data_IF_661594378577
#
_entry.id   IF_661594378577
#
_cell.length_a   1.000
_cell.length_b   1.000
_cell.length_c   1.000
_cell.angle_alpha   90.00
_cell.angle_beta   90.00
_cell.angle_gamma   90.00
#
_symmetry.space_group_name_H-M   'P 1'
#
loop_
_entity.id
_entity.type
_entity.pdbx_description
1 polymer ?
#
# COMPACT_ATOMS: atom_id res chain seq x y z
N UNK A 1 -29.54 28.37 12.02
CA UNK A 1 -28.41 27.23 11.59
C UNK A 1 -27.94 27.00 10.58
N UNK A 2 -28.36 27.30 9.00
CA UNK A 2 -27.49 27.39 8.63
C UNK A 2 -26.88 28.43 7.42
N UNK A 3 -26.78 29.94 8.34
CA UNK A 3 -25.80 30.67 8.69
C UNK A 3 -24.52 30.99 9.05
N UNK A 4 -24.51 29.97 10.06
CA UNK A 4 -23.32 29.48 10.39
C UNK A 4 -22.40 28.86 9.73
N UNK A 5 -22.71 27.41 9.37
CA UNK A 5 -21.73 26.36 8.33
C UNK A 5 -21.49 27.35 7.10
N UNK A 6 -21.86 28.42 6.52
CA UNK A 6 -21.25 29.66 5.15
C UNK A 6 -20.05 29.85 6.21
N UNK A 7 -20.13 30.10 7.07
CA UNK A 7 -18.60 31.55 8.23
C UNK A 7 -17.67 30.44 8.28
N UNK A 8 -17.47 29.22 8.04
CA UNK A 8 -16.79 28.24 8.58
C UNK A 8 -16.09 27.73 7.06
N UNK A 9 -16.55 27.56 6.01
CA UNK A 9 -16.80 27.14 4.66
C UNK A 9 -15.78 28.27 4.01
N UNK A 10 -15.93 29.86 4.66
CA UNK A 10 -15.13 30.71 4.46
C UNK A 10 -13.69 30.95 4.73
N UNK A 11 -13.80 30.87 6.43
CA UNK A 11 -12.77 30.68 6.99
C UNK A 11 -11.87 30.27 6.67
N UNK A 12 -11.86 28.72 5.67
CA UNK A 12 -10.71 27.78 5.70
C UNK A 12 -9.96 28.34 4.56
N UNK A 13 -10.27 28.81 3.27
CA UNK A 13 -10.50 29.52 1.97
C UNK A 13 -9.46 30.80 2.15
N UNK A 14 -8.91 31.73 3.63
CA UNK A 14 -8.55 32.86 3.59
C UNK A 14 -7.19 32.56 4.18
N UNK A 15 -6.74 31.71 4.73
CA UNK A 15 -5.65 31.82 5.81
C UNK A 15 -4.04 31.06 4.92
N UNK A 16 -4.24 30.37 4.00
CA UNK A 16 -2.96 30.34 3.34
C UNK A 16 -2.61 30.79 1.91
N UNK A 17 -2.37 32.03 1.87
CA UNK A 17 -1.66 32.34 0.84
C UNK A 17 0.32 32.17 1.17
N UNK A 18 0.03 31.24 1.42
CA UNK A 18 1.72 30.32 1.71
C UNK A 18 1.49 29.84 -0.47
N UNK A 19 2.46 30.69 -1.16
CA UNK A 19 2.68 30.28 -1.98
C UNK A 19 2.68 28.65 -2.51
N UNK A 20 1.71 28.44 -3.30
CA UNK A 20 1.65 26.77 -3.11
C UNK A 20 2.93 26.66 -4.39
N UNK A 21 3.24 25.47 -3.92
CA UNK A 21 4.20 25.12 -4.26
C UNK A 21 3.94 23.96 -5.19
N UNK A 22 4.72 23.43 -6.31
CA UNK A 22 4.06 22.97 -7.46
C UNK A 22 4.43 21.17 -7.12
N UNK A 23 3.55 20.36 -8.13
CA UNK A 23 3.53 18.80 -7.64
C UNK A 23 4.98 18.28 -7.52
N UNK A 24 5.06 16.94 -7.05
CA UNK A 24 6.14 16.21 -6.21
C UNK A 24 5.89 14.52 -7.12
N UNK A 25 6.87 14.55 -7.61
CA UNK A 25 7.24 13.00 -7.72
C UNK A 25 7.43 12.26 -6.64
N UNK A 26 7.09 10.75 -6.37
CA UNK A 26 7.20 9.79 -5.27
C UNK A 26 7.83 9.17 -5.52
N UNK A 27 8.26 8.71 -4.00
CA UNK A 27 9.39 8.16 -4.04
C UNK A 27 9.07 6.30 -3.95
N UNK A 28 9.87 5.57 -4.90
CA UNK A 28 9.46 4.22 -5.23
C UNK A 28 8.73 3.28 -4.25
N UNK A 29 7.88 2.81 -4.41
CA UNK A 29 7.14 1.64 -3.49
C UNK A 29 7.56 0.08 -4.11
N UNK A 30 7.83 -0.54 -3.44
CA UNK A 30 8.28 -2.15 -3.79
C UNK A 30 9.38 -2.52 -4.54
N UNK A 31 9.41 -1.27 -5.86
CA UNK A 31 10.94 -1.47 -6.47
C UNK A 31 12.23 -1.30 -5.58
N UNK A 32 12.89 -0.96 -4.47
CA UNK A 32 13.87 -0.43 -3.90
C UNK A 32 13.87 -0.81 -2.57
N UNK A 33 13.95 -1.56 -1.69
CA UNK A 33 13.44 -2.30 -0.41
C UNK A 33 14.29 -1.74 0.04
N UNK A 34 15.33 -1.08 0.09
CA UNK A 34 16.15 -0.73 1.30
C UNK A 34 16.07 0.50 1.49
N UNK A 35 15.70 1.24 0.53
CA UNK A 35 15.38 3.08 0.65
C UNK A 35 14.24 2.97 1.14
N UNK A 36 13.03 1.90 0.80
CA UNK A 36 11.83 2.00 1.48
C UNK A 36 11.72 1.84 2.68
N UNK A 37 12.64 0.97 3.40
CA UNK A 37 13.11 0.94 5.07
C UNK A 37 13.82 2.11 4.99
N UNK A 38 14.75 2.66 3.92
CA UNK A 38 15.29 3.50 4.84
C UNK A 38 14.86 4.90 5.25
N UNK A 39 13.61 5.38 4.16
CA UNK A 39 12.74 6.18 4.07
C UNK A 39 11.77 5.62 5.56
N UNK A 40 11.08 4.84 5.71
CA UNK A 40 10.22 4.34 6.75
C UNK A 40 11.35 4.84 8.11
N UNK A 41 12.21 4.27 7.94
CA UNK A 41 13.26 4.50 9.40
C UNK A 41 13.24 5.88 9.84
N UNK A 42 13.23 6.90 8.88
CA UNK A 42 13.92 8.24 8.89
C UNK A 42 12.58 8.70 9.09
N UNK A 43 11.63 8.49 8.56
CA UNK A 43 10.21 9.24 9.25
C UNK A 43 9.70 8.83 10.56
N UNK A 44 9.58 7.65 10.45
CA UNK A 44 9.36 7.00 12.31
C UNK A 44 10.17 8.14 13.17
N UNK A 45 12.10 8.20 13.02
CA UNK A 45 12.59 8.83 13.93
C UNK A 45 12.40 10.56 13.92
N UNK A 46 11.80 10.79 12.90
CA UNK A 46 11.25 12.22 12.66
C UNK A 46 9.88 12.27 13.57
N UNK A 47 9.22 10.90 13.49
CA UNK A 47 8.14 11.19 14.35
C UNK A 47 7.23 11.67 13.47
N UNK A 48 7.22 11.39 12.13
CA UNK A 48 6.47 11.84 10.69
C UNK A 48 5.88 10.80 9.91
N UNK A 49 5.60 9.57 10.59
CA UNK A 49 5.47 8.55 9.65
C UNK A 49 3.47 8.86 9.40
N UNK A 50 3.31 8.81 8.36
CA UNK A 50 2.31 9.14 7.85
C UNK A 50 1.45 7.39 7.55
N UNK A 51 -0.07 7.50 7.87
CA UNK A 51 -1.14 6.40 7.72
C UNK A 51 -1.15 6.01 5.89
N UNK A 52 -0.83 6.45 5.26
CA UNK A 52 -0.27 5.93 3.48
C UNK A 52 1.21 6.17 3.39
N UNK A 53 0.99 5.44 1.99
CA UNK A 53 2.02 5.48 1.05
C UNK A 53 1.87 5.39 -0.39
N UNK A 54 2.61 5.87 -1.21
CA UNK A 54 3.85 6.14 -1.19
C UNK A 54 4.32 7.42 -0.88
N UNK A 55 5.36 7.80 -0.21
CA UNK A 55 5.82 9.33 0.29
C UNK A 55 5.78 10.28 -0.73
N UNK A 56 6.02 11.00 -1.05
CA UNK A 56 6.37 12.59 -1.86
C UNK A 56 7.72 12.52 -1.70
N UNK A 57 8.39 13.02 -2.59
CA UNK A 57 9.81 13.33 -2.42
C UNK A 57 9.81 14.43 -1.36
N UNK A 58 8.75 15.36 -1.33
CA UNK A 58 8.52 17.15 -1.44
C UNK A 58 8.62 16.84 0.08
N UNK A 59 7.84 15.47 0.68
CA UNK A 59 7.26 15.07 2.34
C UNK A 59 8.35 14.85 3.13
N UNK A 60 9.28 14.24 1.94
CA UNK A 60 10.56 13.46 2.66
C UNK A 60 11.56 14.56 2.93
N UNK A 61 11.84 15.60 2.03
CA UNK A 61 12.53 16.80 2.22
C UNK A 61 12.49 17.48 3.06
N UNK A 62 10.84 17.94 3.53
CA UNK A 62 10.14 18.81 4.69
C UNK A 62 10.98 18.07 5.83
N UNK A 63 11.04 16.77 5.66
CA UNK A 63 11.06 15.88 6.95
C UNK A 63 13.06 16.18 7.18
N UNK A 64 13.58 16.15 6.68
CA UNK A 64 14.86 16.40 6.68
C UNK A 64 15.96 16.98 7.62
N UNK A 65 15.46 18.28 8.04
CA UNK A 65 15.83 18.82 9.31
C UNK A 65 16.00 18.11 10.44
N UNK A 66 14.72 17.27 10.84
CA UNK A 66 14.26 16.68 11.71
C UNK A 66 14.82 15.13 12.01
N UNK A 67 14.75 14.88 10.79
CA UNK A 67 16.13 13.85 10.12
C UNK A 67 17.40 13.92 10.84
N UNK A 68 17.96 14.80 10.31
CA UNK A 68 19.46 15.30 10.70
C UNK A 68 19.42 15.50 11.92
N UNK A 69 18.80 16.48 12.88
CA UNK A 69 18.73 16.64 14.00
C UNK A 69 18.69 15.07 15.17
N UNK A 70 18.58 14.60 14.96
CA UNK A 70 18.21 12.88 15.57
C UNK A 70 19.30 11.94 14.85
N UNK A 71 19.62 11.64 13.69
CA UNK A 71 20.66 11.00 13.37
C UNK A 71 21.06 11.17 11.62
N UNK A 72 21.91 11.71 11.92
CA UNK A 72 23.11 12.23 11.13
C UNK A 72 23.63 11.24 9.72
N UNK A 73 23.62 10.13 10.41
CA UNK A 73 23.90 8.75 9.48
C UNK A 73 23.27 8.79 8.40
N UNK A 74 21.51 8.55 8.96
CA UNK A 74 20.72 8.17 7.89
C UNK A 74 20.15 9.17 7.06
N UNK A 75 20.25 10.54 7.77
CA UNK A 75 20.24 11.67 7.10
C UNK A 75 20.83 12.09 6.04
N UNK A 76 21.93 11.48 6.03
CA UNK A 76 22.62 11.55 4.46
C UNK A 76 22.53 11.01 3.53
N UNK A 77 22.26 9.60 3.85
CA UNK A 77 21.96 8.52 3.19
C UNK A 77 20.40 9.24 2.47
N UNK A 78 19.52 9.63 2.77
CA UNK A 78 18.33 10.36 2.78
C UNK A 78 18.73 11.37 1.69
N UNK A 79 19.75 12.26 1.77
CA UNK A 79 19.85 13.22 1.45
C UNK A 79 20.65 12.65 0.33
N UNK A 80 21.23 11.96 -0.26
CA UNK A 80 21.86 11.72 -1.58
C UNK A 80 21.28 10.80 -2.25
N UNK A 81 20.18 10.16 -2.05
CA UNK A 81 19.01 9.64 -2.90
C UNK A 81 18.06 10.73 -3.09
N UNK A 82 17.47 11.79 -2.24
CA UNK A 82 16.86 12.90 -3.07
C UNK A 82 18.00 13.92 -4.10
N UNK A 83 19.08 13.34 -3.89
CA UNK A 83 19.29 14.16 -5.52
C UNK A 83 19.42 14.02 -6.26
N UNK A 84 18.22 12.93 -6.68
CA UNK A 84 17.84 12.16 -7.66
C UNK A 84 16.55 13.30 -8.30
N UNK A 85 15.84 13.94 -7.38
CA UNK A 85 15.03 14.64 -7.42
C UNK A 85 14.75 15.78 -7.48
N UNK A 86 16.08 16.52 -7.54
CA UNK A 86 16.34 18.15 -7.58
C UNK A 86 16.70 18.40 -9.04
N UNK A 87 16.61 17.75 -10.24
CA UNK A 87 16.47 17.59 -11.49
C UNK A 87 15.21 17.92 -12.17
N UNK A 88 14.96 18.57 -13.54
CA UNK A 88 14.00 18.45 -14.09
C UNK A 88 13.88 16.82 -15.01
N UNK A 89 14.84 16.34 -15.60
CA UNK A 89 14.81 15.53 -15.59
C UNK A 89 15.92 14.32 -15.52
N UNK A 90 15.40 13.15 -14.24
CA UNK A 90 16.36 11.96 -13.73
C UNK A 90 15.43 10.80 -13.75
N UNK A 91 16.47 9.60 -14.06
CA UNK A 91 16.38 8.35 -14.01
C UNK A 91 16.48 8.30 -12.38
N UNK A 92 15.58 8.00 -11.59
CA UNK A 92 15.19 7.71 -10.25
C UNK A 92 15.59 6.37 -9.52
N UNK A 93 15.31 5.30 -10.75
CA UNK A 93 16.07 3.99 -9.89
C UNK A 93 16.29 3.22 -11.69
N UNK A 94 17.11 2.20 -11.31
CA UNK A 94 17.39 1.45 -12.32
C UNK A 94 17.38 0.22 -11.30
N UNK A 95 17.60 -0.95 -11.50
CA UNK A 95 17.96 -2.09 -11.13
C UNK A 95 17.49 -3.69 -11.79
N UNK A 96 18.68 -5.15 -11.54
CA UNK A 96 18.89 -5.86 -12.34
C UNK A 96 18.90 -6.72 -10.83
N UNK A 97 17.95 -7.44 -11.15
CA UNK A 97 17.86 -9.02 -10.51
C UNK A 97 17.72 -10.33 -10.92
N UNK A 98 18.59 -11.39 -10.87
CA UNK A 98 18.78 -12.56 -11.01
C UNK A 98 18.41 -13.36 -9.77
N UNK A 99 17.58 -14.24 -10.06
CA UNK A 99 16.77 -15.63 -9.28
C UNK A 99 17.00 -16.82 -9.73
N UNK A 100 16.78 -17.86 -8.39
CA UNK A 100 16.80 -19.24 -8.94
C UNK A 100 16.17 -20.05 -7.44
N UNK A 101 14.95 -20.57 -7.68
CA UNK A 101 14.24 -21.21 -6.45
C UNK A 101 14.21 -22.91 -6.99
N UNK A 102 13.70 -23.89 -5.92
CA UNK A 102 13.48 -25.34 -6.00
C UNK A 102 12.33 -25.44 -6.23
N UNK A 103 11.17 -24.71 -6.33
CA UNK A 103 9.80 -25.10 -6.34
C UNK A 103 9.27 -24.79 -7.72
N UNK A 104 8.62 -25.79 -8.34
CA UNK A 104 7.39 -25.97 -9.06
C UNK A 104 6.47 -24.81 -9.02
N UNK A 105 6.51 -23.46 -8.90
CA UNK A 105 5.26 -22.63 -8.52
C UNK A 105 5.57 -21.54 -8.50
N UNK A 106 4.65 -20.59 -8.43
CA UNK A 106 5.03 -18.78 -8.58
C UNK A 106 5.99 -18.54 -6.96
N UNK A 107 7.11 -18.26 -8.01
CA UNK A 107 8.17 -18.02 -6.84
C UNK A 107 7.54 -16.42 -6.14
N UNK A 108 7.58 -16.22 -4.81
CA UNK A 108 7.18 -14.78 -4.47
C UNK A 108 8.42 -14.26 -4.03
N UNK A 109 8.66 -13.56 -4.30
CA UNK A 109 9.62 -12.40 -4.23
C UNK A 109 9.27 -11.59 -2.82
N UNK A 110 9.70 -11.90 -1.78
CA UNK A 110 9.30 -11.43 -0.41
C UNK A 110 9.35 -10.17 -0.17
N UNK A 111 10.27 -8.99 -0.87
CA UNK A 111 10.66 -7.94 -0.79
C UNK A 111 9.57 -6.89 -1.72
N UNK A 112 9.04 -8.02 -2.68
CA UNK A 112 7.71 -7.75 -3.37
C UNK A 112 5.98 -7.33 -3.23
N UNK A 113 5.78 -7.63 -2.03
CA UNK A 113 4.24 -7.60 -1.82
C UNK A 113 3.83 -7.54 -2.95
N UNK A 114 3.52 -8.39 -3.82
CA UNK A 114 2.76 -9.13 -4.90
C UNK A 114 3.32 -8.91 -6.24
N UNK A 115 4.38 -8.18 -6.57
CA UNK A 115 5.08 -7.83 -8.06
C UNK A 115 6.00 -9.52 -7.68
N UNK A 116 5.02 -10.15 -8.05
CA UNK A 116 5.66 -11.76 -8.10
C UNK A 116 5.98 -12.03 -9.36
N UNK A 117 7.47 -12.93 -9.90
CA UNK A 117 6.78 -13.75 -11.14
C UNK A 117 7.76 -15.21 -11.25
N UNK A 118 7.72 -15.96 -11.44
CA UNK A 118 8.07 -16.92 -11.48
C UNK A 118 8.71 -17.00 -12.54
N UNK A 119 10.00 -16.13 -13.39
CA UNK A 119 11.27 -15.50 -14.10
C UNK A 119 12.15 -15.31 -13.19
N UNK A 120 13.41 -15.98 -13.95
CA UNK A 120 14.79 -15.66 -13.26
C UNK A 120 15.26 -14.33 -13.17
N UNK A 121 14.97 -13.54 -14.36
CA UNK A 121 15.54 -12.11 -14.51
C UNK A 121 14.38 -11.45 -14.25
N UNK A 122 14.40 -10.16 -13.59
CA UNK A 122 13.92 -8.96 -13.45
C UNK A 122 14.96 -7.91 -13.85
N UNK A 123 14.48 -6.61 -14.43
CA UNK A 123 14.42 -5.60 -15.08
C UNK A 123 13.52 -4.20 -14.10
N UNK A 124 14.14 -3.46 -13.38
CA UNK A 124 13.27 -2.69 -12.56
C UNK A 124 13.94 -0.68 -13.40
N UNK A 125 13.00 -0.60 -13.73
CA UNK A 125 13.43 0.96 -14.18
C UNK A 125 12.29 2.24 -14.18
N UNK A 126 12.96 3.41 -13.54
CA UNK A 126 12.04 4.69 -13.24
C UNK A 126 12.54 5.78 -13.20
N UNK A 127 12.03 6.48 -13.94
CA UNK A 127 12.44 8.19 -14.01
C UNK A 127 11.33 9.48 -14.52
N UNK A 128 11.80 10.55 -14.13
CA UNK A 128 10.52 11.77 -14.55
C UNK A 128 10.85 12.74 -14.88
N UNK A 129 10.44 13.22 -15.83
CA UNK A 129 10.50 14.56 -16.31
C UNK A 129 9.50 15.70 -15.78
N UNK A 130 10.21 16.48 -15.39
CA UNK A 130 9.33 17.68 -14.69
C UNK A 130 9.52 18.73 -15.83
N UNK A 131 8.34 18.83 -16.51
CA UNK A 131 8.56 19.64 -17.48
C UNK A 131 7.81 21.34 -17.40
N UNK A 132 6.97 21.29 -16.22
CA UNK A 132 6.56 22.82 -15.31
C UNK A 132 6.50 22.57 -13.88
N UNK A 133 6.62 23.84 -13.21
CA UNK A 133 6.54 23.55 -12.08
C UNK A 133 5.19 22.68 -11.25
N UNK A 134 4.58 22.37 -12.50
CA UNK A 134 2.97 22.24 -11.99
C UNK A 134 2.75 21.16 -12.89
N UNK A 135 3.69 20.46 -13.50
CA UNK A 135 3.24 19.17 -14.45
C UNK A 135 5.03 18.18 -13.81
N UNK A 136 4.56 17.12 -14.17
CA UNK A 136 5.76 15.79 -13.99
C UNK A 136 4.79 14.64 -14.93
N UNK A 137 5.69 14.23 -15.51
CA UNK A 137 5.41 12.60 -16.36
C UNK A 137 6.67 11.69 -15.47
N UNK A 138 5.93 10.80 -15.05
CA UNK A 138 6.94 9.84 -14.10
C UNK A 138 6.42 8.55 -15.34
N UNK A 139 8.13 8.05 -15.81
CA UNK A 139 7.74 6.63 -16.37
C UNK A 139 8.32 5.28 -15.53
N UNK A 140 7.82 4.82 -15.26
CA UNK A 140 8.58 3.15 -14.82
C UNK A 140 7.88 1.79 -14.62
N UNK A 141 8.50 1.32 -14.71
CA UNK A 141 8.17 -0.57 -15.34
C UNK A 141 9.07 -1.31 -14.93
N UNK A 142 8.31 -2.68 -14.65
CA UNK A 142 9.19 -4.09 -14.13
C UNK A 142 9.03 -5.14 -15.73
N UNK A 143 10.07 -5.49 -16.33
CA UNK A 143 10.43 -6.36 -16.87
C UNK A 143 10.70 -7.58 -16.54
N UNK A 144 10.13 -8.84 -16.78
CA UNK A 144 10.42 -10.20 -16.48
C UNK A 144 10.68 -10.88 -18.25
N UNK A 145 10.91 -12.05 -17.94
CA UNK A 145 11.58 -12.86 -19.40
C UNK A 145 9.88 -13.31 -19.91
N UNK A 146 8.88 -12.82 -19.50
CA UNK A 146 7.40 -12.96 -19.80
C UNK A 146 6.53 -11.74 -19.78
N UNK A 147 7.17 -10.82 -19.43
CA UNK A 147 6.20 -9.97 -19.10
C UNK A 147 6.65 -8.43 -18.63
N UNK A 148 5.79 -7.17 -19.13
CA UNK A 148 6.18 -5.87 -19.22
C UNK A 148 4.83 -5.23 -18.35
N UNK A 149 5.28 -4.59 -16.98
CA UNK A 149 4.19 -4.17 -16.39
C UNK A 149 4.76 -2.41 -15.89
N UNK A 150 3.35 -1.67 -16.20
CA UNK A 150 3.93 -0.18 -15.45
C UNK A 150 3.62 -0.30 -14.49
N UNK A 151 5.12 0.26 -13.60
CA UNK A 151 4.98 0.57 -11.94
C UNK A 151 5.27 1.86 -11.98
N UNK A 152 4.27 2.84 -11.41
CA UNK A 152 4.62 4.52 -10.90
C UNK A 152 4.55 5.03 -12.48
N UNK A 153 4.00 4.71 -13.50
CA UNK A 153 4.14 5.46 -14.98
C UNK A 153 3.02 6.27 -15.00
N UNK A 154 2.63 8.18 -14.87
CA UNK A 154 1.73 8.65 -14.79
C UNK A 154 2.22 10.02 -14.97
N UNK A 155 1.25 11.15 -15.45
CA UNK A 155 1.00 12.52 -15.67
C UNK A 155 0.75 12.60 -14.55
N UNK A 156 1.60 13.51 -13.51
CA UNK A 156 0.99 14.10 -12.59
C UNK A 156 0.58 15.47 -12.55
N UNK A 157 -0.32 16.49 -12.72
CA UNK A 157 -0.51 18.14 -12.20
C UNK A 157 -0.79 18.93 -11.65
N UNK A 158 -1.16 19.88 -11.28
CA UNK A 158 -1.41 20.74 -10.11
C UNK A 158 -0.68 21.00 -9.08
N UNK A 159 -1.00 21.04 -7.76
CA UNK A 159 -0.51 21.60 -6.70
C UNK A 159 0.12 20.95 -5.28
N UNK A 160 0.87 20.89 -4.75
CA UNK A 160 1.41 20.41 -3.44
C UNK A 160 0.11 20.03 -2.29
N UNK A 161 -1.11 20.99 -2.55
CA UNK A 161 -1.98 20.85 -2.17
C UNK A 161 -3.00 19.83 -2.39
N UNK A 162 -3.12 20.13 -3.54
CA UNK A 162 -3.50 19.10 -4.67
C UNK A 162 -3.36 18.66 -5.88
N UNK A 163 -2.60 17.58 -5.97
CA UNK A 163 -1.91 16.68 -7.16
C UNK A 163 -2.98 15.73 -8.27
N UNK A 164 -3.22 16.09 -8.73
CA UNK A 164 -4.44 15.20 -10.01
C UNK A 164 -2.90 13.96 -10.67
N UNK A 165 -3.20 12.93 -10.49
CA UNK A 165 -2.53 11.89 -11.15
C UNK A 165 -3.25 10.83 -11.75
N UNK A 166 -2.67 10.67 -12.84
CA UNK A 166 -3.45 9.96 -14.37
C UNK A 166 -2.39 9.21 -14.68
N UNK A 167 -3.08 7.48 -14.76
CA UNK A 167 -1.69 6.43 -14.78
C UNK A 167 -1.57 5.53 -13.95
N UNK A 168 -0.51 4.88 -14.07
CA UNK A 168 -0.26 3.51 -13.09
C UNK A 168 0.17 3.86 -11.44
N UNK A 169 -0.32 4.28 -10.72
CA UNK A 169 0.13 4.87 -9.05
C UNK A 169 0.22 3.92 -8.16
N UNK A 170 1.19 3.40 -7.58
CA UNK A 170 0.36 2.34 -6.18
C UNK A 170 0.31 2.91 -5.21
N UNK A 171 -0.55 2.43 -4.12
CA UNK A 171 -1.69 3.06 -3.31
C UNK A 171 -1.25 1.92 -2.25
N UNK A 172 -1.13 2.95 -1.16
CA UNK A 172 -1.39 2.19 0.32
C UNK A 172 -2.31 2.71 1.28
N UNK A 173 -2.74 2.11 1.65
CA UNK A 173 -3.71 2.27 3.26
C UNK A 173 -3.67 2.20 4.08
N UNK A 174 -2.32 2.03 5.24
CA UNK A 174 -2.17 1.68 6.81
C UNK A 174 -0.84 2.28 6.80
N UNK A 175 -0.71 1.91 8.10
CA UNK A 175 0.49 2.59 9.12
C UNK A 175 1.15 0.97 9.27
N UNK A 176 0.72 -0.14 8.86
CA UNK A 176 1.62 -1.19 8.86
C UNK A 176 2.99 -1.42 7.41
N UNK A 177 3.83 -1.91 7.82
CA UNK A 177 5.13 -2.10 7.02
C UNK A 177 5.24 -3.43 5.97
N UNK A 178 4.40 -4.29 6.31
CA UNK A 178 4.51 -5.54 5.46
C UNK A 178 3.34 -6.14 4.45
N UNK A 179 1.98 -5.69 5.53
CA UNK A 179 1.02 -5.58 4.82
C UNK A 179 -0.30 -4.38 4.77
N UNK A 180 -0.94 -4.26 4.56
CA UNK A 180 -2.39 -3.52 4.40
C UNK A 180 -3.96 -4.43 4.78
N UNK A 181 -4.91 -4.18 5.22
CA UNK A 181 -5.89 -5.10 4.93
C UNK A 181 -6.94 -4.60 3.72
N UNK A 182 -6.93 -3.34 3.41
CA UNK A 182 -8.07 -2.73 2.34
C UNK A 182 -6.98 -2.69 1.12
N UNK A 183 -5.97 -1.88 0.93
CA UNK A 183 -4.90 -1.78 -0.06
C UNK A 183 -3.72 -1.74 0.06
N UNK A 184 -3.02 -2.65 -0.58
CA UNK A 184 -1.40 -2.41 -0.29
C UNK A 184 -0.70 -2.78 -1.62
N UNK A 185 0.49 -2.98 -2.11
CA UNK A 185 1.37 -3.31 -3.33
C UNK A 185 1.26 -4.96 -3.66
N UNK A 186 -0.18 -5.52 -2.98
CA UNK A 186 0.00 -7.15 -3.04
C UNK A 186 -0.42 -7.25 -4.68
N UNK A 187 -1.04 -7.24 -5.14
CA UNK A 187 -1.55 -7.34 -6.64
C UNK A 187 -1.13 -5.59 -7.50
N UNK A 188 -0.29 -6.00 -8.67
CA UNK A 188 0.03 -5.22 -9.58
C UNK A 188 -0.62 -3.63 -9.95
N UNK A 189 -0.33 -2.67 -10.03
CA UNK A 189 -1.06 -1.45 -10.47
C UNK A 189 -2.26 -1.43 -11.24
N UNK A 190 -3.16 -0.49 -10.78
CA UNK A 190 -4.18 -0.40 -11.76
C UNK A 190 -3.83 0.73 -12.46
N UNK A 191 -4.42 0.59 -13.94
CA UNK A 191 -4.64 2.15 -14.40
C UNK A 191 -5.72 2.95 -14.17
N UNK A 192 -5.59 4.04 -13.60
CA UNK A 192 -6.47 5.35 -12.79
C UNK A 192 -6.19 6.65 -12.70
N UNK A 193 -7.47 7.27 -12.12
CA UNK A 193 -6.81 8.89 -11.57
C UNK A 193 -6.93 8.96 -10.52
N UNK A 194 -6.11 10.05 -9.69
CA UNK A 194 -6.31 9.93 -8.22
C UNK A 194 -5.65 11.48 -8.16
N UNK A 195 -6.45 11.76 -7.07
CA UNK A 195 -6.56 13.10 -6.30
C UNK A 195 -5.97 12.79 -4.92
N UNK A 196 -4.69 13.58 -4.58
CA UNK A 196 -4.01 13.93 -3.29
C UNK A 196 -3.41 14.95 -3.23
N UNK A 197 -2.83 15.28 -1.71
CA UNK A 197 -1.64 15.90 -1.03
C UNK A 197 -0.80 15.59 -1.70
N UNK A 198 0.56 16.06 -1.57
CA UNK A 198 1.82 15.57 -1.71
C UNK A 198 2.74 16.14 -0.40
N UNK A 199 2.07 17.15 0.25
CA UNK A 199 2.68 17.38 1.54
C UNK A 199 1.19 17.73 2.49
N UNK A 200 1.62 17.31 3.83
CA UNK A 200 0.50 17.60 4.71
C UNK A 200 0.07 18.71 4.82
N UNK A 201 -1.58 19.03 5.04
CA UNK A 201 -2.44 20.39 5.43
C UNK A 201 -2.55 20.72 6.29
N UNK A 202 -2.66 21.90 6.93
CA UNK A 202 -2.74 22.97 8.42
C UNK A 202 -1.36 21.92 9.10
N UNK A 203 -2.02 22.63 10.37
CA UNK A 203 -1.06 22.23 12.09
C UNK A 203 -1.37 20.51 12.27
N UNK A 204 -2.60 20.33 11.82
CA UNK A 204 -2.95 19.10 11.93
C UNK A 204 -2.43 17.99 10.98
N UNK A 205 -1.83 18.18 10.42
CA UNK A 205 -1.20 16.99 9.49
C UNK A 205 -1.82 16.68 8.09
N UNK A 206 -3.22 17.05 7.86
CA UNK A 206 -4.44 16.18 6.82
C UNK A 206 -3.25 16.20 5.46
N UNK A 207 -3.94 14.64 5.56
CA UNK A 207 -3.91 14.09 4.51
C UNK A 207 -4.90 13.71 4.12
N UNK A 208 -4.99 13.28 2.20
CA UNK A 208 -5.80 13.17 1.75
C UNK A 208 -5.61 12.27 0.48
N UNK A 209 -6.48 11.08 0.33
CA UNK A 209 -6.15 10.57 -0.96
C UNK A 209 -7.81 10.04 -1.87
N UNK A 210 -8.03 9.98 -2.82
CA UNK A 210 -9.29 9.66 -3.82
C UNK A 210 -8.85 9.12 -4.96
N UNK A 211 -9.20 8.02 -5.29
CA UNK A 211 -8.83 7.26 -6.94
C UNK A 211 -9.95 6.63 -7.21
N UNK A 212 -10.32 6.76 -8.51
CA UNK A 212 -10.75 5.51 -9.29
C UNK A 212 -10.28 4.53 -10.30
N UNK A 213 -9.80 3.66 -10.29
CA UNK A 213 -9.22 2.85 -11.23
C UNK A 213 -10.00 1.86 -11.91
N UNK A 214 -9.45 1.00 -13.03
CA UNK A 214 -9.67 -0.46 -13.61
C UNK A 214 -9.28 -1.57 -13.51
N UNK A 215 -9.88 -2.32 -12.26
CA UNK A 215 -9.31 -3.65 -12.71
C UNK A 215 -9.24 -4.53 -13.54
N UNK A 216 -8.63 -5.37 -13.61
CA UNK A 216 -8.29 -6.52 -14.66
C UNK A 216 -9.38 -7.09 -14.93
N UNK A 217 -9.99 -8.07 -16.62
CA UNK A 217 -10.90 -8.26 -17.00
C UNK A 217 -11.56 -9.72 -15.98
N UNK A 218 -12.78 -9.83 -15.69
CA UNK A 218 -13.35 -11.30 -15.53
C UNK A 218 -14.27 -11.07 -16.04
N UNK A 219 -14.15 -12.78 -16.19
CA UNK A 219 -15.83 -13.36 -16.96
C UNK A 219 -16.11 -13.74 -15.98
N UNK A 220 -16.33 -13.62 -14.99
CA UNK A 220 -17.30 -14.47 -13.57
C UNK A 220 -17.65 -13.01 -13.17
N UNK A 221 -18.41 -12.33 -13.67
CA UNK A 221 -18.77 -11.25 -12.49
C UNK A 221 -20.90 -11.68 -12.67
N UNK A 222 -21.60 -11.55 -11.31
CA UNK A 222 -22.82 -11.98 -11.50
C UNK A 222 -24.02 -11.16 -11.87
N UNK A 223 -24.57 -11.19 -12.90
CA UNK A 223 -25.36 -10.37 -13.63
C UNK A 223 -27.16 -11.55 -13.94
N UNK A 224 -28.06 -10.94 -13.53
CA UNK A 224 -29.43 -11.26 -13.92
C UNK A 224 -29.41 -13.05 -13.58
N UNK A 225 -28.81 -13.92 -12.80
CA UNK A 225 -29.05 -14.92 -12.53
C UNK A 225 -27.87 -15.87 -13.07
N UNK A 226 -27.09 -15.38 -14.36
CA UNK A 226 -25.88 -15.91 -14.50
C UNK A 226 -24.18 -15.06 -14.54
N UNK A 227 -23.47 -14.50 -15.30
CA UNK A 227 -22.54 -14.06 -15.74
C UNK A 227 -22.29 -13.20 -17.11
N UNK A 228 -21.61 -12.12 -16.22
CA UNK A 228 -20.69 -10.98 -17.68
C UNK A 228 -19.99 -10.95 -17.55
N UNK A 229 -19.38 -10.28 -18.39
CA UNK A 229 -18.02 -10.02 -18.71
C UNK A 229 -17.46 -8.56 -18.99
N UNK A 230 -16.13 -8.03 -18.37
CA UNK A 230 -15.92 -6.87 -18.11
C UNK A 230 -14.56 -6.47 -17.55
N UNK A 231 -14.39 -5.28 -16.98
CA UNK A 231 -13.23 -4.92 -15.96
C UNK A 231 -13.98 -4.54 -14.81
N UNK A 232 -14.47 -4.45 -13.83
CA UNK A 232 -14.74 -4.02 -12.54
C UNK A 232 -13.83 -2.98 -12.64
N UNK A 233 -14.58 -1.84 -12.03
CA UNK A 233 -13.87 -0.48 -11.40
C UNK A 233 -13.29 -0.57 -9.79
N UNK A 234 -12.71 0.06 -9.34
CA UNK A 234 -12.46 0.24 -7.96
C UNK A 234 -12.29 1.67 -7.87
N UNK A 235 -12.71 2.14 -6.76
CA UNK A 235 -12.60 3.30 -6.17
C UNK A 235 -12.26 3.44 -5.04
N UNK A 236 -11.31 4.27 -4.44
CA UNK A 236 -10.70 4.11 -2.76
C UNK A 236 -10.65 5.82 -2.73
N UNK A 237 -10.96 5.67 -0.50
CA UNK A 237 -10.29 7.14 0.08
C UNK A 237 -9.63 6.68 1.35
N UNK A 238 -9.18 7.98 1.34
CA UNK A 238 -7.80 7.72 2.24
C UNK A 238 -8.20 9.51 3.06
N UNK A 239 -8.20 9.77 4.13
CA UNK A 239 -8.16 10.78 5.01
C UNK A 239 -7.58 10.62 6.58
N UNK A 240 -6.61 11.32 6.72
CA UNK A 240 -5.90 10.92 7.80
C UNK A 240 -5.55 12.51 8.28
N UNK A 241 -5.30 12.79 9.83
CA UNK A 241 -5.01 13.89 10.38
C UNK A 241 -4.48 13.41 11.85
N UNK A 242 -3.12 14.47 12.24
CA UNK A 242 -2.45 14.51 13.43
C UNK A 242 -3.54 15.29 14.46
N UNK A 243 -4.50 14.93 15.57
CA UNK A 243 -5.09 15.80 16.42
C UNK A 243 -4.25 15.90 17.50
N UNK A 244 -3.36 15.40 17.61
CA UNK A 244 -2.43 15.59 19.15
C UNK A 244 -0.81 15.27 18.38
N UNK A 245 0.04 15.71 18.87
CA UNK A 245 1.72 15.63 18.23
C UNK A 245 1.75 13.93 18.74
N UNK A 246 2.46 13.47 17.64
CA UNK A 246 2.54 12.34 17.69
C UNK A 246 1.50 10.95 17.92
N UNK A 247 0.04 11.64 17.51
CA UNK A 247 -1.08 10.60 17.15
C UNK A 247 -1.82 11.18 16.25
N UNK A 248 -1.64 10.11 15.11
CA UNK A 248 -2.70 10.11 13.68
C UNK A 248 -3.71 9.02 13.97
N UNK A 249 -4.33 9.89 13.31
CA UNK A 249 -6.12 9.23 13.36
C UNK A 249 -6.00 8.77 11.81
N UNK A 250 -6.74 7.93 10.83
CA UNK A 250 -7.13 7.68 9.39
C UNK A 250 -8.33 6.69 9.52
N UNK A 251 -9.22 7.33 8.07
CA UNK A 251 -10.24 6.39 7.72
C UNK A 251 -9.67 6.46 6.59
N UNK A 252 -10.31 4.71 5.77
CA UNK A 252 -9.79 4.06 4.56
C UNK A 252 -11.26 3.71 3.96
N UNK A 253 -11.53 3.85 2.91
CA UNK A 253 -12.59 3.08 1.90
C UNK A 253 -12.43 2.73 0.48
N UNK A 254 -12.48 1.28 0.39
CA UNK A 254 -12.78 1.14 -0.66
C UNK A 254 -14.19 0.52 -1.59
N UNK A 255 -14.14 0.32 -2.69
CA UNK A 255 -15.16 -0.05 -3.34
C UNK A 255 -15.19 -0.21 -5.14
N UNK A 256 -15.47 -1.30 -5.26
CA UNK A 256 -15.73 -2.56 -6.38
C UNK A 256 -16.76 -2.20 -6.88
N UNK A 257 -17.14 -1.79 -7.96
CA UNK A 257 -18.03 -1.69 -8.74
C UNK A 257 -18.39 -2.08 -9.92
N UNK A 258 -19.18 -2.23 -11.06
CA UNK A 258 -19.86 -1.83 -12.43
C UNK A 258 -19.06 -3.61 -13.28
N UNK A 259 -18.63 -2.99 -14.07
CA UNK A 259 -17.82 -4.26 -14.76
C UNK A 259 -18.96 -4.97 -15.90
N UNK A 260 -18.81 -5.08 -17.08
CA UNK A 260 -19.26 -5.97 -18.17
C UNK A 260 -20.82 -5.00 -18.33
N UNK A 261 -22.34 -6.18 -17.94
CA UNK A 261 -23.53 -5.28 -18.77
C UNK A 261 -23.65 -4.44 -17.36
N UNK A 262 -23.20 -4.96 -16.06
CA UNK A 262 -23.43 -4.42 -14.13
C UNK A 262 -23.13 -3.16 -14.49
N UNK A 263 -24.34 -2.08 -14.58
CA UNK A 263 -24.22 -0.83 -14.14
C UNK A 263 -23.77 -0.26 -13.05
N UNK A 264 -24.09 0.97 -12.77
CA UNK A 264 -23.66 1.85 -11.31
C UNK A 264 -22.68 2.29 -11.07
N UNK A 265 -22.34 2.77 -12.58
CA UNK A 265 -20.79 3.79 -12.39
C UNK A 265 -20.27 5.20 -12.54
N UNK A 266 -22.23 5.71 -12.63
CA UNK A 266 -22.08 6.96 -12.42
C UNK A 266 -21.49 7.45 -11.21
N UNK A 267 -21.58 9.28 -11.63
CA UNK A 267 -20.76 9.63 -10.39
C UNK A 267 -22.06 9.91 -8.76
N UNK A 268 -23.37 9.81 -9.21
CA UNK A 268 -24.44 9.88 -8.55
C UNK A 268 -24.08 8.57 -7.40
N UNK A 269 -24.23 7.29 -8.82
CA UNK A 269 -24.03 6.41 -7.62
C UNK A 269 -22.91 5.48 -6.93
N UNK A 270 -21.72 6.10 -7.03
CA UNK A 270 -20.81 6.15 -6.40
C UNK A 270 -20.95 6.69 -5.22
N UNK A 271 -21.44 8.19 -5.49
CA UNK A 271 -21.85 9.11 -4.37
C UNK A 271 -22.81 8.89 -2.96
N UNK A 272 -23.78 8.29 -3.61
CA UNK A 272 -25.15 7.52 -2.66
C UNK A 272 -24.02 6.26 -1.89
N UNK A 273 -23.10 5.17 -2.92
CA UNK A 273 -22.16 4.25 -2.27
C UNK A 273 -21.84 4.81 -1.11
N UNK A 274 -21.03 5.83 -0.67
CA UNK A 274 -19.86 6.41 0.21
C UNK A 274 -20.90 6.93 0.99
N UNK A 275 -21.48 7.68 1.35
CA UNK A 275 -23.00 8.36 2.13
C UNK A 275 -24.15 7.26 2.74
N UNK A 276 -24.64 6.47 1.82
CA UNK A 276 -25.22 5.27 2.57
C UNK A 276 -25.10 3.50 1.53
N UNK A 277 -24.17 3.34 2.88
CA UNK A 277 -23.28 1.58 1.94
C UNK A 277 -24.98 0.90 2.43
N UNK A 278 -25.40 1.25 3.87
CA UNK A 278 -26.41 0.15 3.99
C UNK A 278 -27.51 -0.21 3.03
N UNK A 279 -27.94 0.82 2.28
CA UNK A 279 -29.11 1.24 1.33
C UNK A 279 -29.02 0.89 -0.09
N UNK A 280 -27.85 0.60 -0.50
CA UNK A 280 -27.15 0.55 -1.20
C UNK A 280 -26.61 -1.15 -2.19
N UNK A 281 -25.77 -1.38 -0.62
CA UNK A 281 -24.98 -2.29 -0.99
C UNK A 281 -25.18 -3.38 -0.01
N UNK A 282 -26.33 -4.18 0.40
CA UNK A 282 -26.64 -5.47 1.11
C UNK A 282 -28.19 -5.37 0.59
N UNK A 283 -27.86 -6.66 -0.05
CA UNK A 283 -29.04 -7.66 -0.19
C UNK A 283 -30.38 -7.53 1.16
N UNK A 284 -31.63 -7.33 1.00
CA UNK A 284 -32.01 -7.98 1.45
C UNK A 284 -32.90 -6.32 2.17
N UNK A 285 -32.51 -4.88 2.13
CA UNK A 285 -32.80 -3.63 2.34
C UNK A 285 -33.77 -2.83 1.16
N UNK A 286 -34.49 -3.63 0.17
CA UNK A 286 -34.67 -3.32 -1.19
C UNK A 286 -34.06 -3.14 -2.24
N UNK A 287 -32.86 -3.70 -2.33
CA UNK A 287 -31.50 -3.83 -3.17
C UNK A 287 -31.37 -5.79 -3.24
N UNK A 288 -31.22 -6.05 -4.32
CA UNK A 288 -31.12 -7.19 -5.06
C UNK A 288 -30.09 -7.53 -5.60
N UNK A 289 -29.46 -8.72 -5.71
CA UNK A 289 -28.42 -8.93 -6.56
C UNK A 289 -28.07 -8.06 -7.43
N UNK A 290 -28.44 -8.04 -8.15
CA UNK A 290 -28.47 -7.20 -9.86
C UNK A 290 -28.42 -5.50 -9.69
N UNK A 291 -29.39 -5.05 -8.64
CA UNK A 291 -29.13 -3.33 -8.36
C UNK A 291 -28.15 -3.47 -7.11
N UNK A 292 -27.57 -4.15 -6.21
CA UNK A 292 -26.42 -4.27 -5.57
C UNK A 292 -25.23 -3.34 -6.22
N UNK A 293 -24.86 -2.54 -5.18
CA UNK A 293 -23.66 -1.57 -5.99
C UNK A 293 -22.41 -2.12 -6.06
N UNK A 294 -21.52 -3.06 -5.69
CA UNK A 294 -20.89 -3.99 -5.44
C UNK A 294 -19.77 -3.96 -4.24
N UNK A 295 -18.93 -4.82 -3.94
CA UNK A 295 -17.99 -5.44 -3.48
C UNK A 295 -17.65 -3.74 -2.74
N UNK A 296 -17.52 -3.95 -1.33
CA UNK A 296 -16.30 -3.05 -0.30
C UNK A 296 -16.06 -3.00 0.84
N UNK A 297 -15.22 -2.20 1.48
CA UNK A 297 -14.31 -2.79 2.72
C UNK A 297 -13.70 -1.05 3.13
N UNK A 298 -14.07 -1.23 4.34
CA UNK A 298 -13.54 0.55 5.22
C UNK A 298 -12.35 0.04 6.12
N UNK A 299 -11.88 0.51 6.61
CA UNK A 299 -10.82 0.81 7.70
C UNK A 299 -10.51 2.09 8.71
N UNK A 300 -10.58 1.64 9.86
CA UNK A 300 -10.21 3.04 11.02
C UNK A 300 -8.37 2.50 11.34
N UNK A 301 -7.72 3.66 11.17
CA UNK A 301 -6.30 3.17 11.31
C UNK A 301 -5.89 4.31 12.57
N UNK A 302 -4.61 4.04 13.29
CA UNK A 302 -4.17 5.22 14.25
C UNK A 302 -3.01 4.93 14.56
N UNK A 303 -1.96 5.59 14.78
CA UNK A 303 -0.46 5.53 14.98
C UNK A 303 -0.11 6.58 16.50
N UNK A 304 0.35 5.96 17.52
CA UNK A 304 1.04 6.52 18.57
C UNK A 304 3.04 7.06 18.09
N UNK A 305 2.75 7.72 17.67
CA UNK A 305 4.35 8.22 18.13
C UNK A 305 5.35 8.38 19.32
N UNK A 306 6.01 7.74 19.78
CA UNK A 306 6.45 7.82 21.66
C UNK A 306 8.03 8.09 20.71
N UNK A 307 8.54 9.31 22.00
CA UNK A 307 10.08 10.50 20.96
C UNK A 307 10.59 9.39 22.67
N UNK A 308 11.97 9.95 22.46
CA UNK A 308 12.96 10.12 23.80
C UNK A 308 14.09 8.81 23.10
N UNK A 309 14.47 8.38 23.54
CA UNK A 309 16.12 7.36 23.27
C UNK A 309 16.21 6.59 22.58
N UNK A 310 15.07 5.86 22.93
CA UNK A 310 14.38 4.52 22.14
C UNK A 310 13.08 5.07 21.55
N UNK A 311 12.69 5.73 20.54
CA UNK A 311 11.62 6.13 19.64
C UNK A 311 11.17 5.03 19.15
N UNK A 312 9.50 5.02 19.46
CA UNK A 312 8.58 3.51 18.48
C UNK A 312 7.54 4.24 18.48
N UNK A 313 7.28 3.61 17.48
CA UNK A 313 5.54 3.34 16.94
C UNK A 313 4.34 2.62 16.78
N UNK A 314 3.48 2.66 18.23
CA UNK A 314 2.80 1.86 18.13
C UNK A 314 1.36 1.72 17.44
N UNK A 315 1.14 0.99 16.19
CA UNK A 315 -0.01 1.21 14.99
C UNK A 315 -0.94 -0.05 15.04
N UNK A 316 -2.30 0.56 14.86
CA UNK A 316 -3.42 -0.33 14.60
C UNK A 316 -3.85 -0.17 13.55
N UNK A 317 -5.24 -1.02 12.83
CA UNK A 317 -6.07 -1.30 11.62
C UNK A 317 -6.93 -1.85 12.08
N UNK A 318 -8.06 -1.42 12.21
CA UNK A 318 -9.70 -2.19 12.34
C UNK A 318 -10.08 -2.23 10.89
N UNK A 319 -10.61 -2.79 10.43
CA UNK A 319 -11.29 -3.02 9.26
C UNK A 319 -12.50 -4.13 9.30
N UNK A 320 -13.27 -3.86 7.87
CA UNK A 320 -14.93 -4.59 8.06
C UNK A 320 -14.89 -4.38 6.48
N UNK A 321 -14.91 -5.76 5.50
CA UNK A 321 -15.95 -6.03 4.53
C UNK A 321 -17.46 -6.54 4.73
N UNK A 322 -17.89 -5.03 4.36
CA UNK A 322 -19.21 -4.79 4.51
C UNK A 322 -20.03 -4.19 5.51
N UNK A 323 -21.21 -4.09 5.59
CA UNK A 323 -21.82 -3.16 7.53
C UNK A 323 -22.42 -4.77 7.64
N UNK A 324 -23.18 -3.85 9.08
CA UNK A 324 -23.49 -4.78 9.79
C UNK A 324 -24.75 -4.34 10.54
N UNK A 325 -25.86 -5.05 10.80
CA UNK A 325 -26.85 -5.21 11.22
C UNK A 325 -27.82 -3.89 11.13
N UNK A 326 -27.86 -2.89 9.56
CA UNK A 326 -28.62 -2.68 8.57
C UNK A 326 -27.88 -0.85 9.32
N UNK A 327 -26.67 -0.83 9.46
CA UNK A 327 -25.97 0.28 10.20
C UNK A 327 -24.80 0.54 9.47
N UNK A 328 -25.26 1.91 8.80
CA UNK A 328 -23.86 2.42 8.00
C UNK A 328 -22.54 2.65 8.54
N UNK A 329 -22.40 2.60 10.22
CA UNK A 329 -21.02 2.85 10.48
C UNK A 329 -20.56 1.61 11.66
N UNK A 330 -21.47 0.09 11.62
CA UNK A 330 -20.82 -0.71 11.67
C UNK A 330 -20.31 -1.78 10.23
N UNK A 331 -19.09 -1.88 10.76
CA UNK A 331 -18.41 -3.29 10.04
C UNK A 331 -18.42 -4.23 10.49
N UNK A 332 -18.82 -4.77 9.30
CA UNK A 332 -19.03 -6.65 9.36
C UNK A 332 -17.79 -7.31 8.91
N UNK A 333 -17.57 -8.67 9.21
CA UNK A 333 -16.62 -9.56 8.68
C UNK A 333 -15.25 -8.58 9.13
N UNK A 334 -14.95 -8.67 10.19
CA UNK A 334 -14.09 -7.37 10.97
C UNK A 334 -12.67 -8.31 10.96
N UNK A 335 -11.72 -7.42 11.12
CA UNK A 335 -10.10 -7.45 11.12
C UNK A 335 -9.51 -6.77 11.77
N UNK A 336 -8.47 -6.62 12.69
CA UNK A 336 -7.57 -6.39 13.70
C UNK A 336 -6.57 -6.50 12.94
N UNK A 337 -5.58 -5.81 12.56
CA UNK A 337 -4.31 -5.98 12.94
C UNK A 337 -3.25 -4.71 13.53
N UNK A 338 -2.03 -4.60 14.15
CA UNK A 338 -1.60 -4.05 14.88
C UNK A 338 0.05 -4.10 14.93
N UNK A 339 0.60 -2.99 14.95
CA UNK A 339 1.85 -3.32 14.81
C UNK A 339 2.97 -2.71 15.66
N UNK A 340 3.81 -2.87 16.18
CA UNK A 340 5.25 -2.03 17.25
C UNK A 340 6.20 -1.76 16.02
N UNK A 341 6.56 -0.74 15.57
CA UNK A 341 8.03 0.01 14.82
C UNK A 341 8.82 0.28 15.95
N UNK A 342 10.24 -0.18 15.99
CA UNK A 342 11.58 0.87 16.68
C UNK A 342 12.73 0.99 15.63
N UNK A 343 12.44 2.07 15.22
CA UNK A 343 13.10 2.23 14.72
C UNK A 343 14.75 2.23 14.74
N UNK A 344 15.35 2.27 16.31
CA UNK A 344 16.29 2.20 16.86
C UNK A 344 16.31 1.50 17.97
N UNK A 345 16.20 0.65 18.03
CA UNK A 345 15.96 -0.81 19.49
C UNK A 345 17.77 -0.80 19.99
N UNK A 346 18.55 -0.38 19.02
CA UNK A 346 20.30 -0.60 19.52
C UNK A 346 20.78 0.32 18.23
N UNK A 347 21.93 1.05 18.40
CA UNK A 347 22.72 1.96 17.76
C UNK A 347 22.46 1.45 16.14
N UNK A 348 22.30 0.64 15.60
CA UNK A 348 22.62 0.14 14.09
C UNK A 348 21.36 -0.90 14.08
N UNK A 349 20.13 -1.50 14.81
CA UNK A 349 19.48 -2.09 14.72
C UNK A 349 17.89 -1.41 14.91
N UNK A 350 17.20 -1.84 14.22
CA UNK A 350 15.87 -2.15 14.03
C UNK A 350 14.55 -2.76 14.04
N UNK A 351 13.49 -2.78 14.63
CA UNK A 351 12.54 -4.27 14.70
C UNK A 351 11.66 -3.51 14.47
N UNK A 352 10.24 -4.76 13.59
CA UNK A 352 9.00 -4.23 13.16
C UNK A 352 8.61 -5.32 13.93
N UNK A 353 7.26 -5.80 14.57
CA UNK A 353 6.53 -6.86 15.01
C UNK A 353 5.13 -6.43 14.30
N UNK A 354 4.75 -6.94 13.62
CA UNK A 354 3.08 -7.23 13.04
C UNK A 354 1.96 -7.95 12.93
N UNK A 355 1.10 -7.81 13.04
CA UNK A 355 -0.17 -9.01 13.60
C UNK A 355 -1.25 -8.45 13.24
N UNK A 356 -1.91 -9.75 12.25
CA UNK A 356 -3.13 -9.41 11.32
C UNK A 356 -4.10 -10.56 11.95
N UNK A 357 -5.56 -10.34 12.18
CA UNK A 357 -6.52 -11.71 12.20
C UNK A 357 -7.49 -10.75 11.55
N UNK A 358 -8.50 -12.03 10.46
CA UNK A 358 -9.32 -11.37 9.88
C UNK A 358 -10.33 -12.60 10.01
N UNK A 359 -11.78 -12.08 9.96
CA UNK A 359 -13.02 -13.19 9.73
C UNK A 359 -12.54 -13.62 8.25
N UNK A 360 -13.70 -14.50 8.18
CA UNK A 360 -14.18 -15.31 6.91
C UNK A 360 -15.01 -14.40 5.94
N UNK A 361 -14.76 -14.76 4.82
CA UNK A 361 -15.09 -14.09 3.69
C UNK A 361 -14.28 -12.39 3.38
N UNK A 362 -13.51 -12.32 3.90
CA UNK A 362 -12.50 -11.76 2.98
C UNK A 362 -11.54 -11.83 2.08
N UNK A 363 -12.30 -10.36 1.22
CA UNK A 363 -11.62 -10.63 -0.86
C UNK A 363 -12.75 -11.75 -1.58
N UNK A 364 -13.42 -12.63 -0.39
CA UNK A 364 -14.03 -12.90 -1.51
C UNK A 364 -15.36 -12.14 -1.71
N UNK A 365 -16.54 -12.07 -2.71
CA UNK A 365 -17.32 -11.64 -3.36
C UNK A 365 -18.70 -12.52 -3.83
N UNK A 366 -19.88 -12.42 -3.79
CA UNK A 366 -21.11 -13.19 -3.81
C UNK A 366 -21.17 -12.57 -5.58
N UNK A 367 -20.96 -11.31 -6.04
CA UNK A 367 -21.11 -10.61 -7.39
C UNK A 367 -19.58 -10.66 -8.07
N UNK A 368 -18.56 -10.47 -7.43
CA UNK A 368 -17.17 -10.41 -7.87
C UNK A 368 -16.70 -12.20 -7.79
N UNK A 369 -17.14 -13.14 -8.57
CA UNK A 369 -16.26 -14.40 -8.36
C UNK A 369 -14.51 -14.36 -8.13
N UNK A 370 -13.84 -13.32 -8.80
CA UNK A 370 -12.67 -13.17 -8.55
C UNK A 370 -12.07 -12.60 -7.50
N UNK A 371 -12.99 -12.05 -6.39
CA UNK A 371 -13.19 -11.55 -5.20
C UNK A 371 -12.50 -9.73 -5.62
N UNK A 372 -11.88 -9.62 -4.61
CA UNK A 372 -11.05 -8.33 -4.01
C UNK A 372 -10.16 -8.59 -5.03
N UNK A 373 -9.71 -8.99 -6.01
CA UNK A 373 -8.21 -9.02 -7.05
C UNK A 373 -7.84 -8.52 -8.16
N UNK A 374 -7.05 -7.87 -8.67
CA UNK A 374 -6.43 -7.82 -9.62
C UNK A 374 -5.23 -8.76 -10.33
N UNK A 375 -5.47 -9.39 -11.87
CA UNK A 375 -4.67 -10.53 -11.99
C UNK A 375 -4.85 -11.63 -11.43
N UNK A 376 -5.85 -11.71 -10.81
CA UNK A 376 -5.50 -12.83 -9.87
C UNK A 376 -4.84 -13.18 -8.50
N UNK A 377 -4.48 -11.53 -8.15
CA UNK A 377 -4.03 -11.44 -6.90
C UNK A 377 -4.75 -10.63 -5.64
N UNK A 378 -4.91 -11.02 -4.71
CA UNK A 378 -5.51 -10.24 -3.85
C UNK A 378 -4.99 -8.55 -3.42
N UNK A 379 -5.76 -7.38 -3.52
CA UNK A 379 -5.33 -6.24 -3.68
C UNK A 379 -4.97 -5.61 -1.76
N UNK A 380 -5.15 -6.46 -1.09
CA UNK A 380 -4.74 -5.69 0.80
C UNK A 380 -3.70 -7.16 0.65
N UNK A 381 -3.94 -7.63 2.32
CA UNK A 381 -3.15 -8.45 2.71
C UNK A 381 -2.59 -9.49 1.91
N UNK A 382 -1.46 -9.65 1.92
CA UNK A 382 -0.29 -10.97 1.62
C UNK A 382 -0.74 -12.30 2.14
N UNK A 383 -1.31 -12.22 3.24
CA UNK A 383 -1.96 -13.95 3.82
C UNK A 383 -3.04 -14.38 3.08
N UNK A 384 -3.55 -13.19 2.29
CA UNK A 384 -5.13 -13.81 2.10
C UNK A 384 -4.63 -14.50 0.14
N UNK A 385 -3.76 -14.59 0.18
CA UNK A 385 -2.92 -15.32 -1.03
C UNK A 385 -2.86 -16.97 -0.53
N UNK A 386 -2.60 -16.71 0.61
CA UNK A 386 -1.72 -18.17 1.61
C UNK A 386 -3.44 -19.22 1.43
N UNK A 387 -4.01 -19.43 0.97
CA UNK A 387 -5.28 -20.07 0.39
C UNK A 387 -5.84 -20.05 -1.18
N UNK A 388 -6.76 -21.40 -0.97
CA UNK A 388 -7.28 -21.94 -2.10
C UNK A 388 -7.91 -20.40 -3.01
N UNK A 389 -7.12 -20.10 -4.06
CA UNK A 389 -8.47 -18.85 -4.84
C UNK A 389 -9.70 -18.87 -4.71
N UNK A 390 -10.67 -18.28 -4.41
CA UNK A 390 -11.93 -18.25 -4.06
C UNK A 390 -12.43 -18.28 -2.43
N UNK A 391 -11.32 -19.44 -2.09
CA UNK A 391 -12.04 -19.56 -0.40
C UNK A 391 -11.67 -18.19 0.41
N UNK A 392 -13.21 -18.35 1.16
CA UNK A 392 -13.13 -17.01 1.80
C UNK A 392 -12.71 -17.23 3.42
N UNK A 393 -12.20 -18.40 3.45
CA UNK A 393 -11.34 -18.69 5.16
C UNK A 393 -10.68 -17.43 5.69
N UNK A 394 -11.10 -17.28 6.92
CA UNK A 394 -10.24 -16.45 7.92
C UNK A 394 -8.87 -16.92 8.26
N UNK A 395 -7.59 -15.74 8.55
CA UNK A 395 -7.11 -16.30 9.10
C UNK A 395 -6.02 -15.38 10.31
N UNK A 396 -4.90 -15.66 11.03
CA UNK A 396 -3.93 -15.07 11.69
C UNK A 396 -2.46 -15.16 10.88
N UNK A 397 -2.14 -13.62 11.03
CA UNK A 397 -1.02 -14.33 10.25
C UNK A 397 0.46 -13.19 11.15
N UNK A 398 1.26 -13.41 11.42
CA UNK A 398 2.43 -12.26 12.60
C UNK A 398 3.43 -12.64 11.26
N UNK A 399 4.57 -10.87 11.04
CA UNK A 399 5.52 -11.04 11.00
C UNK A 399 6.39 -10.08 11.91
N UNK A 400 7.83 -10.54 11.79
CA UNK A 400 8.83 -9.87 12.81
C UNK A 400 9.50 -9.73 11.57
N UNK A 401 10.40 -8.42 11.42
CA UNK A 401 11.68 -7.95 10.62
C UNK A 401 12.36 -7.28 11.78
N UNK A 402 13.43 -7.48 11.48
CA UNK A 402 14.71 -7.22 12.08
C UNK A 402 16.11 -6.73 10.68
N UNK A 403 15.75 -5.04 11.04
CA UNK A 403 16.88 -4.68 10.43
C UNK A 403 18.18 -4.41 11.09
N UNK A 404 19.44 -4.53 10.41
CA UNK A 404 20.74 -4.23 10.85
C UNK A 404 21.41 -3.60 9.73
N UNK A 405 22.14 -2.48 10.44
CA UNK A 405 23.05 -1.20 9.72
C UNK A 405 23.90 -1.25 9.92
N UNK A 406 25.15 -2.00 9.65
CA UNK A 406 26.39 -2.40 10.79
C UNK A 406 27.38 -1.12 10.40
N UNK A 407 27.17 -0.53 8.94
CA UNK A 407 27.83 0.47 8.30
C UNK A 407 27.16 1.36 7.47
N UNK A 408 27.94 2.30 6.89
CA UNK A 408 26.89 3.64 6.52
C UNK A 408 26.80 2.77 4.75
N UNK A 409 27.06 1.77 4.74
CA UNK A 409 27.11 1.03 3.22
C UNK A 409 26.42 -0.29 3.30
N UNK A 410 26.50 -0.90 4.94
CA UNK A 410 25.96 -2.58 4.71
C UNK A 410 24.63 -2.24 5.44
N UNK A 411 23.72 -3.26 5.07
CA UNK A 411 22.35 -3.22 5.71
C UNK A 411 21.87 -4.89 5.42
N UNK A 412 21.74 -5.50 6.39
CA UNK A 412 21.04 -6.61 6.94
C UNK A 412 19.44 -6.81 6.95
N UNK A 413 18.46 -7.30 6.43
CA UNK A 413 17.03 -7.60 7.02
C UNK A 413 16.80 -9.10 7.08
N UNK A 414 16.42 -9.42 8.42
CA UNK A 414 15.64 -10.51 8.84
C UNK A 414 14.43 -10.34 8.85
N UNK A 415 13.64 -11.45 7.87
CA UNK A 415 12.03 -11.33 7.85
C UNK A 415 11.49 -12.73 8.48
N UNK A 416 10.48 -13.11 9.08
CA UNK A 416 9.98 -14.05 9.51
C UNK A 416 8.02 -14.05 9.25
N UNK A 417 7.59 -14.45 8.75
CA UNK A 417 6.41 -14.70 8.00
C UNK A 417 5.44 -15.98 8.85
N UNK A 418 4.52 -15.96 9.42
CA UNK A 418 4.01 -16.97 10.04
C UNK A 418 2.37 -16.97 9.44
N UNK A 419 1.48 -17.87 9.42
CA UNK A 419 -0.36 -17.74 9.13
C UNK A 419 -0.69 -19.14 9.60
N UNK A 420 -1.81 -18.92 9.57
CA UNK A 420 -2.44 -19.91 9.70
C UNK A 420 -3.84 -19.54 9.56
N UNK A 421 -4.65 -20.22 8.27
CA UNK A 421 -6.12 -20.29 7.94
C UNK A 421 -6.98 -21.05 8.91
N UNK A 422 -8.51 -20.46 9.33
CA UNK A 422 -8.88 -21.14 10.57
C UNK A 422 -9.73 -22.22 10.10
N UNK A 423 -9.78 -23.62 11.16
CA UNK A 423 -10.35 -24.41 11.09
C UNK A 423 -11.75 -24.98 10.18
N UNK A 424 -12.74 -24.19 9.86
CA UNK A 424 -14.18 -23.80 9.11
C UNK A 424 -14.14 -23.82 7.49
N UNK A 425 -12.69 -24.11 6.57
CA UNK A 425 -12.41 -24.37 5.30
C UNK A 425 -12.64 -25.88 5.48
N UNK A 426 -13.21 -26.24 4.34
CA UNK A 426 -13.41 -27.55 3.55
C UNK A 426 -11.87 -28.15 2.98
N UNK A 427 -10.84 -27.10 3.34
CA UNK A 427 -9.12 -27.60 2.70
C UNK A 427 -8.85 -27.15 4.58
N UNK A 428 -7.44 -28.80 4.83
CA UNK A 428 -7.10 -28.88 5.51
C UNK A 428 -5.92 -28.02 5.52
N UNK A 429 -5.98 -27.21 5.94
CA UNK A 429 -4.62 -25.78 5.60
C UNK A 429 -3.55 -26.16 6.59
N UNK A 430 -2.28 -26.82 6.04
CA UNK A 430 -1.10 -26.27 7.16
C UNK A 430 -0.42 -25.02 7.51
N UNK A 431 0.48 -24.57 8.84
CA UNK A 431 0.70 -23.81 8.87
C UNK A 431 2.07 -23.00 7.82
N UNK A 432 1.65 -21.57 7.38
CA UNK A 432 2.59 -21.24 6.28
C UNK A 432 3.44 -20.50 7.39
N UNK A 433 5.03 -20.78 6.69
CA UNK A 433 6.10 -20.42 7.75
C UNK A 433 7.36 -19.63 6.54
N UNK A 434 7.82 -18.56 6.64
CA UNK A 434 8.60 -18.15 5.90
C UNK A 434 9.66 -17.44 6.56
N UNK A 435 11.06 -17.59 6.07
CA UNK A 435 11.98 -16.89 6.66
C UNK A 435 12.99 -16.32 5.73
N UNK A 436 13.29 -15.31 5.45
CA UNK A 436 14.29 -14.43 4.54
C UNK A 436 15.55 -13.63 5.08
N UNK A 437 16.66 -13.70 4.66
CA UNK A 437 17.72 -13.29 4.96
C UNK A 437 18.61 -12.24 4.05
N UNK A 438 18.04 -10.63 4.02
CA UNK A 438 18.56 -10.25 2.66
C UNK A 438 20.28 -9.43 3.49
N UNK A 439 21.03 -9.09 2.27
CA UNK A 439 22.66 -8.34 2.55
C UNK A 439 22.33 -7.43 1.37
N UNK A 440 22.60 -6.09 1.77
CA UNK A 440 23.05 -5.32 0.46
C UNK A 440 24.45 -4.62 0.79
N UNK A 441 25.11 -4.14 0.20
CA UNK A 441 26.36 -3.24 0.12
C UNK A 441 26.46 -2.74 -0.97
N UNK A 442 26.96 -0.66 -0.51
CA UNK A 442 27.31 0.31 -1.78
C UNK A 442 28.43 -0.28 -2.36
N UNK A 443 28.41 -0.31 -3.22
CA UNK A 443 30.26 -0.58 -3.99
C UNK A 443 29.55 0.42 -5.16
N UNK A 444 31.08 1.25 -5.13
CA UNK A 444 30.74 2.42 -6.08
C UNK A 444 29.71 3.64 -5.73
N UNK A 445 28.74 3.55 -6.91
CA UNK A 445 27.83 4.17 -6.98
C UNK A 445 26.62 3.48 -7.09
N UNK A 446 26.50 1.86 -7.24
CA UNK A 446 25.37 0.92 -7.09
C UNK A 446 25.48 0.11 -5.96
N UNK A 447 24.47 0.06 -4.94
CA UNK A 447 23.89 -0.99 -4.49
C UNK A 447 24.14 -2.84 -4.84
N UNK A 448 24.27 -3.48 -4.68
CA UNK A 448 24.82 -5.05 -4.63
C UNK A 448 24.03 -5.77 -3.42
N UNK A 449 23.18 -6.39 -3.48
CA UNK A 449 22.53 -7.28 -2.58
C UNK A 449 22.51 -9.08 -3.29
N UNK A 450 21.96 -9.39 -2.16
CA UNK A 450 21.25 -10.88 -2.28
C UNK A 450 20.31 -11.56 -0.97
N UNK A 451 19.04 -11.81 -1.53
CA UNK A 451 18.73 -12.83 -0.29
C UNK A 451 18.46 -13.85 -1.00
N UNK A 452 18.37 -14.29 0.62
CA UNK A 452 17.71 -16.02 0.79
C UNK A 452 16.78 -16.27 1.52
N UNK A 453 15.54 -16.62 0.64
CA UNK A 453 13.95 -16.84 1.08
C UNK A 453 13.74 -18.70 1.60
N UNK A 454 13.36 -19.45 2.56
CA UNK A 454 12.84 -20.26 2.40
C UNK A 454 11.56 -20.22 3.43
N UNK A 455 10.67 -21.26 2.39
CA UNK A 455 9.23 -21.49 3.16
C UNK A 455 8.44 -22.80 2.81
N UNK A 456 7.40 -22.97 4.04
CA UNK A 456 6.49 -23.95 3.71
C UNK A 456 5.34 -23.35 3.73
N UNK A 457 4.78 -23.65 2.31
CA UNK A 457 3.32 -22.55 2.12
C UNK A 457 2.35 -23.60 3.06
N UNK A 458 1.03 -23.35 2.78
CA UNK A 458 -0.21 -23.62 3.46
C UNK A 458 -0.85 -25.00 3.03
N UNK A 459 -0.08 -25.30 1.67
CA UNK A 459 -0.56 -26.90 1.48
C UNK A 459 0.47 -27.81 1.45
N UNK A 460 1.52 -27.75 2.70
CA UNK A 460 2.52 -28.01 3.27
C UNK A 460 4.06 -28.47 2.41
N UNK A 461 4.25 -27.78 0.84
CA UNK A 461 5.05 -27.62 0.30
C UNK A 461 6.28 -26.62 0.92
N UNK A 462 7.26 -27.22 0.41
CA UNK A 462 8.57 -26.51 0.63
C UNK A 462 9.49 -26.01 -0.31
N UNK A 463 9.59 -24.97 -0.38
CA UNK A 463 10.36 -24.47 -1.31
C UNK A 463 11.64 -23.27 -0.84
N UNK A 464 12.66 -22.85 -1.65
CA UNK A 464 13.60 -22.21 -1.54
C UNK A 464 14.36 -20.82 -2.92
N UNK A 465 14.36 -19.98 -2.65
CA UNK A 465 15.06 -19.25 -3.52
C UNK A 465 16.01 -18.23 -2.96
N UNK A 466 17.08 -18.20 -4.04
CA UNK A 466 18.47 -17.29 -4.05
C UNK A 466 17.88 -16.29 -5.05
N UNK A 467 18.30 -15.33 -4.54
CA UNK A 467 18.27 -14.01 -5.54
C UNK A 467 19.85 -13.23 -5.30
N UNK A 468 19.83 -12.40 -6.51
CA UNK A 468 20.73 -11.46 -6.53
C UNK A 468 20.70 -10.12 -7.33
N UNK A 469 21.09 -9.15 -6.69
CA UNK A 469 20.52 -7.60 -7.26
C UNK A 469 21.69 -7.13 -7.52
N UNK A 470 21.52 -6.05 -8.57
CA UNK A 470 22.69 -4.87 -8.77
C UNK A 470 21.35 -3.48 -8.69
N UNK A 471 21.50 -2.41 -8.21
CA UNK A 471 20.85 -1.36 -8.08
C UNK A 471 21.24 0.02 -8.22
N UNK A 472 21.07 0.54 -9.14
CA UNK A 472 21.29 2.41 -9.19
C UNK A 472 20.84 2.78 -8.39
#
# INVERSE_FOLDING_TARGET
MLLRLSALASLVLVSTAAAAKGVSPYLPLNQYPELEHQVERAMAIAGRAPLKKPYSAAEVQDALPAICGKDQALCGQIKRFLERYKQRLSLTQASLTARVDSGDGKTLDPNQRGLSSDDNLRVDVSGYWQFSDYGIITVGGQFTEDNAQPVDTMLSLGFDWAQLDIGYRSHWYSPMHDSAMLLSTQAENMPGITLSNTRPLTDFNIRYEFFVGEMSYSSRIAYQGGYTAGKPKITGLHLSMEPLDGWSIGFNRIMQFGGGARGGDSLSDIGKAFFDPTGNDNVGQGVNEDTEFGNQAASFTTQFHFDGDTPFNLYFEYAGEDTSHATNWRLGNVSLSGGLYIPRIADNWDLTYEFSEWQNSWYVHHIYQDGLSNKGVIIGHWGATERQFGDGVGAQAHTLILGWTPSATDMWRFKYRTLQNQGYSSIDYSRFQQLSAAYSTVWRRYMVGGEVTVQRDVFGDSSAMLSGYIRW
#
